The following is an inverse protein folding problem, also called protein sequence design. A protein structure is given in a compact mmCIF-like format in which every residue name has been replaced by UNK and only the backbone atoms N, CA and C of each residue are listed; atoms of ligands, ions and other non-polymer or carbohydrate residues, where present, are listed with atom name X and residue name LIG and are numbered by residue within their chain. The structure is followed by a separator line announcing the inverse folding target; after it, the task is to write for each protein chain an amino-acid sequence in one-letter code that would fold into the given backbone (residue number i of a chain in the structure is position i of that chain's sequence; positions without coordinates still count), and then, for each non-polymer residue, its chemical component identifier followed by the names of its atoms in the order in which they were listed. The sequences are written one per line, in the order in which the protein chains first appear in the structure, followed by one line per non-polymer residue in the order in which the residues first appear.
data_IF_059960447209
#
_entry.id   IF_059960447209
#
_cell.length_a   1.000
_cell.length_b   1.000
_cell.length_c   1.000
_cell.angle_alpha   90.00
_cell.angle_beta   90.00
_cell.angle_gamma   90.00
#
_symmetry.space_group_name_H-M   'P 1'
#
loop_
_entity.id
_entity.type
_entity.pdbx_description
1 polymer ?
#
# COMPACT_ATOMS: atom_id res chain seq x y z
N UNK A 1 -0.61 -0.33 11.84
CA UNK A 1 -1.56 -1.05 11.16
C UNK A 1 -2.45 -1.71 12.18
N UNK A 2 -2.85 -1.29 13.34
CA UNK A 2 -4.12 -2.01 14.39
C UNK A 2 -5.18 -2.20 14.28
N UNK A 3 -6.10 -1.45 13.02
CA UNK A 3 -7.48 -2.00 12.45
C UNK A 3 -7.46 -3.35 12.16
N UNK A 4 -6.25 -3.39 11.29
CA UNK A 4 -5.88 -4.84 10.19
C UNK A 4 -5.51 -5.67 11.29
N UNK A 5 -5.27 -5.74 12.40
CA UNK A 5 -4.79 -6.20 13.34
C UNK A 5 -6.31 -6.57 13.95
N UNK A 6 -6.68 -5.87 13.99
CA UNK A 6 -8.27 -6.20 15.26
C UNK A 6 -9.38 -7.08 14.30
N UNK A 7 -9.08 -6.51 12.94
CA UNK A 7 -10.28 -7.35 12.06
C UNK A 7 -9.39 -8.59 11.64
N UNK A 8 -8.30 -8.84 11.09
CA UNK A 8 -7.38 -10.23 10.65
C UNK A 8 -7.10 -11.00 11.71
N UNK A 9 -7.54 -10.42 13.34
CA UNK A 9 -6.63 -11.48 14.13
C UNK A 9 -6.60 -12.82 14.37
N UNK A 10 -8.24 -12.96 14.37
CA UNK A 10 -8.50 -14.68 14.20
C UNK A 10 -7.98 -15.09 13.11
N UNK A 11 -7.86 -15.10 11.75
CA UNK A 11 -6.87 -15.13 10.70
C UNK A 11 -5.34 -15.31 10.73
N UNK A 12 -4.89 -14.52 12.16
CA UNK A 12 -3.16 -14.73 12.34
C UNK A 12 -3.01 -13.68 11.21
N UNK A 13 -3.32 -12.65 10.66
CA UNK A 13 -3.38 -12.29 9.36
C UNK A 13 -1.49 -11.79 9.08
N UNK A 14 -0.75 -11.06 10.21
CA UNK A 14 0.42 -10.60 10.50
C UNK A 14 1.35 -11.85 10.29
N UNK A 15 1.17 -12.97 10.89
CA UNK A 15 1.56 -14.49 11.34
C UNK A 15 1.86 -14.76 9.70
N UNK A 16 0.57 -14.78 9.03
CA UNK A 16 0.80 -15.67 7.35
C UNK A 16 0.35 -15.03 6.47
N UNK A 17 -0.13 -13.28 6.21
CA UNK A 17 0.17 -12.85 5.64
C UNK A 17 0.73 -11.35 5.93
N UNK A 18 1.10 -10.19 4.66
CA UNK A 18 1.49 -9.01 4.77
C UNK A 18 0.25 -8.02 4.27
N UNK A 19 0.13 -6.79 4.63
CA UNK A 19 -0.76 -6.15 4.60
C UNK A 19 0.48 -4.90 4.06
N UNK A 20 0.51 -4.61 2.62
CA UNK A 20 0.81 -2.81 2.02
C UNK A 20 -0.05 -2.06 2.08
N UNK A 21 -0.09 -0.27 2.30
CA UNK A 21 -0.15 0.46 2.20
C UNK A 21 0.54 1.10 1.40
N UNK A 22 0.32 1.81 0.24
CA UNK A 22 0.56 2.35 -1.34
C UNK A 22 -0.07 3.66 -1.14
N UNK A 23 0.49 4.68 -1.51
CA UNK A 23 0.47 6.38 -1.54
C UNK A 23 1.16 6.63 -2.89
N UNK A 24 -0.38 6.98 -3.65
CA UNK A 24 0.03 7.03 -5.29
C UNK A 24 -0.46 8.54 -5.38
N UNK A 25 0.88 9.90 -5.25
CA UNK A 25 0.31 10.80 -6.09
C UNK A 25 0.92 11.43 -7.33
N UNK A 26 0.16 12.42 -7.86
CA UNK A 26 0.81 13.71 -8.96
C UNK A 26 2.16 13.43 -8.54
N UNK A 27 3.42 13.60 -9.61
CA UNK A 27 4.72 14.14 -9.12
C UNK A 27 4.69 15.53 -8.95
N UNK A 28 3.45 16.42 -9.19
CA UNK A 28 3.56 17.91 -9.34
C UNK A 28 1.89 18.21 -9.29
N UNK A 29 1.95 19.62 -9.12
CA UNK A 29 0.13 20.07 -8.67
C UNK A 29 0.58 21.28 -9.07
N UNK A 30 -0.10 22.22 -10.34
CA UNK A 30 -0.71 21.17 -11.35
C UNK A 30 0.14 20.06 -12.24
N UNK A 31 -0.87 18.64 -12.65
CA UNK A 31 -0.03 17.51 -12.93
C UNK A 31 -0.09 17.66 -14.58
N UNK A 32 1.02 18.47 -14.86
CA UNK A 32 0.98 19.02 -16.56
C UNK A 32 1.64 17.67 -16.99
N UNK A 33 2.11 16.85 -16.43
CA UNK A 33 3.30 15.73 -17.09
C UNK A 33 2.42 14.43 -17.21
N UNK A 34 1.18 14.25 -16.38
CA UNK A 34 0.50 13.19 -16.16
C UNK A 34 1.16 12.14 -15.90
N UNK A 35 2.20 12.56 -14.54
CA UNK A 35 2.77 11.24 -13.96
C UNK A 35 2.47 11.42 -12.64
N UNK A 36 2.70 9.92 -12.33
CA UNK A 36 2.62 9.69 -10.79
C UNK A 36 4.10 9.38 -9.95
N UNK A 37 3.50 8.94 -8.46
CA UNK A 37 4.79 9.18 -7.51
C UNK A 37 4.51 7.61 -6.45
N UNK A 38 4.84 6.99 -6.24
CA UNK A 38 4.84 6.16 -4.90
C UNK A 38 5.46 7.19 -4.44
N UNK A 39 4.76 7.60 -2.84
CA UNK A 39 5.49 8.81 -2.10
C UNK A 39 6.03 8.48 -0.77
N UNK A 40 4.86 7.05 -0.31
CA UNK A 40 5.26 6.29 1.11
C UNK A 40 5.06 4.97 0.59
N UNK A 41 5.42 3.87 1.26
CA UNK A 41 4.31 2.40 1.50
C UNK A 41 4.81 2.26 2.82
N UNK A 42 3.29 1.39 3.62
CA UNK A 42 4.12 0.83 5.05
C UNK A 42 3.51 -0.93 4.80
N UNK A 43 4.62 -1.63 5.15
CA UNK A 43 3.94 -2.76 5.05
C UNK A 43 4.39 -3.28 7.05
N UNK A 44 3.27 -4.60 6.93
CA UNK A 44 2.93 -5.11 8.21
C UNK A 44 3.01 -6.97 7.97
N UNK A 45 3.73 -7.67 8.50
CA UNK A 45 3.32 -9.19 8.33
C UNK A 45 4.54 -10.15 7.63
N UNK A 46 4.71 -11.11 8.25
CA UNK A 46 5.44 -11.84 8.27
C UNK A 46 5.57 -12.47 6.84
N UNK A 47 4.32 -12.94 5.87
CA UNK A 47 4.74 -13.26 4.56
C UNK A 47 5.65 -12.86 3.68
N UNK A 48 6.41 -13.39 2.79
CA UNK A 48 6.92 -12.51 2.11
C UNK A 48 6.01 -12.21 0.37
N UNK A 49 6.04 -11.24 0.62
CA UNK A 49 5.65 -10.31 -0.70
C UNK A 49 5.81 -9.08 -1.03
N UNK A 50 5.60 -9.16 -2.66
CA UNK A 50 6.06 -7.76 -3.19
C UNK A 50 4.99 -7.30 -3.75
N UNK A 51 4.70 -6.05 -3.19
CA UNK A 51 3.38 -5.01 -4.04
C UNK A 51 3.37 -4.92 -5.22
N UNK A 52 2.26 -5.54 -6.05
CA UNK A 52 2.28 -5.60 -7.41
C UNK A 52 2.46 -3.72 -7.96
N UNK A 53 2.63 -2.71 -7.00
CA UNK A 53 2.28 -1.25 -7.93
C UNK A 53 3.68 -0.67 -8.16
N UNK A 54 5.23 -1.11 -7.63
CA UNK A 54 6.12 -0.74 -7.25
C UNK A 54 6.57 0.19 -6.13
N UNK A 55 8.01 0.41 -6.07
CA UNK A 55 8.41 0.92 -4.85
C UNK A 55 8.40 2.23 -3.99
N UNK A 56 8.80 2.70 -2.67
CA UNK A 56 8.48 3.80 -2.36
C UNK A 56 9.21 4.41 -2.71
N UNK A 57 9.22 5.37 -3.28
CA UNK A 57 10.58 6.64 -3.87
C UNK A 57 10.06 6.68 -5.66
N UNK A 58 9.80 5.59 -6.23
CA UNK A 58 9.06 4.99 -7.74
C UNK A 58 8.79 6.35 -8.05
N UNK A 59 8.98 7.23 -9.26
CA UNK A 59 8.88 8.09 -9.88
C UNK A 59 8.51 7.62 -11.23
N UNK A 60 7.98 8.96 -12.24
CA UNK A 60 7.34 8.69 -13.44
C UNK A 60 6.39 7.90 -14.15
N UNK A 61 5.99 7.44 -12.81
CA UNK A 61 4.72 6.12 -12.97
C UNK A 61 3.83 7.00 -14.38
N UNK A 62 3.02 6.47 -14.74
CA UNK A 62 1.79 6.50 -15.80
C UNK A 62 0.59 6.13 -14.68
N UNK A 63 0.31 5.96 -13.45
CA UNK A 63 -0.67 5.36 -12.77
C UNK A 63 0.09 3.76 -12.17
N UNK A 64 -1.01 3.30 -11.39
CA UNK A 64 -0.90 2.11 -10.87
C UNK A 64 -1.78 1.04 -11.55
N UNK A 65 -1.80 -0.38 -11.83
CA UNK A 65 -2.60 -1.15 -12.16
C UNK A 65 -2.86 -1.86 -11.84
N UNK A 66 -4.36 -1.77 -11.43
CA UNK A 66 -5.49 -2.87 -10.74
C UNK A 66 -6.43 -3.30 -11.61
N UNK A 67 -6.12 -5.24 -11.48
CA UNK A 67 -7.00 -5.65 -12.56
C UNK A 67 -7.40 -5.44 -13.69
N UNK A 68 -6.02 -4.79 -14.42
CA UNK A 68 -6.32 -4.72 -15.43
C UNK A 68 -7.06 -2.77 -15.55
N UNK A 69 -7.30 -2.58 -14.82
CA UNK A 69 -7.59 -0.44 -15.12
C UNK A 69 -6.49 0.03 -14.54
N UNK A 70 -6.18 0.90 -15.29
CA UNK A 70 -4.97 1.94 -14.73
C UNK A 70 -5.73 3.12 -13.61
N UNK A 71 -5.32 3.18 -12.32
CA UNK A 71 -5.77 3.83 -11.44
C UNK A 71 -5.21 5.04 -11.43
N UNK A 72 -5.22 6.16 -11.42
CA UNK A 72 -4.48 7.36 -11.49
C UNK A 72 -5.04 8.09 -10.26
N UNK A 73 -4.33 8.95 -9.28
CA UNK A 73 -4.55 9.93 -8.45
C UNK A 73 -5.58 11.63 -9.10
N UNK A 74 -5.86 12.12 -8.66
CA UNK A 74 -6.49 13.20 -8.78
C UNK A 74 -5.50 14.73 -8.66
N UNK A 75 -6.08 15.70 -9.57
CA UNK A 75 -4.78 16.85 -9.60
C UNK A 75 -5.06 17.36 -7.83
N UNK A 76 -3.79 17.37 -7.15
CA UNK A 76 -4.01 18.12 -5.67
C UNK A 76 -4.53 16.99 -4.72
N UNK A 77 -4.63 16.03 -5.38
CA UNK A 77 -5.00 14.50 -4.32
C UNK A 77 -4.09 13.38 -4.11
N UNK A 78 -4.74 12.59 -3.56
CA UNK A 78 -3.67 11.22 -3.70
C UNK A 78 -4.70 9.90 -3.45
N UNK A 79 -4.48 8.80 -3.65
CA UNK A 79 -4.96 8.05 -3.47
C UNK A 79 -4.01 6.71 -2.73
N UNK A 80 -4.68 6.39 -1.83
CA UNK A 80 -4.25 4.96 -1.20
C UNK A 80 -4.90 3.56 -1.32
N UNK A 81 -3.74 2.67 -1.68
CA UNK A 81 -4.28 1.66 -1.76
C UNK A 81 -3.94 0.74 -0.85
N UNK A 82 -4.71 -0.41 -0.38
CA UNK A 82 -4.50 -1.44 0.60
C UNK A 82 -3.93 -2.90 -0.18
N UNK A 83 -2.97 -3.46 -0.05
CA UNK A 83 -2.33 -4.61 -1.10
C UNK A 83 -2.84 -5.64 0.66
N UNK A 84 -3.70 -6.64 0.66
CA UNK A 84 -3.80 -7.68 1.62
C UNK A 84 -3.42 -9.13 1.17
N UNK A 85 -2.01 -9.41 0.88
CA UNK A 85 -1.40 -10.78 0.52
C UNK A 85 -1.91 -11.88 1.97
N UNK A 86 -2.33 -12.84 1.71
CA UNK A 86 -2.79 -13.55 3.05
C UNK A 86 -2.50 -15.27 2.10
N UNK A 87 -1.97 -16.66 2.77
CA UNK A 87 -1.60 -17.31 2.88
C UNK A 87 -2.79 -18.18 3.56
N UNK A 88 -3.41 -18.97 2.79
CA UNK A 88 -4.68 -19.57 3.58
C UNK A 88 -3.96 -21.14 4.06
N UNK A 89 -4.30 -21.07 5.33
CA UNK A 89 -3.98 -22.51 6.04
C UNK A 89 -5.42 -23.53 6.06
N UNK A 90 -5.19 -24.74 5.22
CA UNK A 90 -6.36 -25.52 5.24
C UNK A 90 -5.94 -26.09 6.31
N UNK A 91 -7.43 -26.49 6.48
CA UNK A 91 -8.24 -27.54 8.12
C UNK A 91 -7.86 -28.86 7.69
N UNK A 92 -7.84 -29.41 6.40
CA UNK A 92 -7.39 -30.81 5.96
C UNK A 92 -6.34 -30.31 5.04
N UNK A 93 -5.30 -31.86 5.17
CA UNK A 93 -4.56 -32.11 4.05
C UNK A 93 -4.15 -30.71 3.10
N UNK A 94 -2.79 -30.10 3.85
CA UNK A 94 -1.62 -29.11 3.26
C UNK A 94 -1.00 -30.39 2.12
N UNK A 95 -0.62 -31.60 2.29
CA UNK A 95 0.65 -32.37 1.84
C UNK A 95 0.27 -32.05 0.01
N UNK A 96 -1.25 -31.60 -0.34
CA UNK A 96 -1.75 -31.70 -1.46
C UNK A 96 -1.97 -30.73 -2.58
N UNK A 97 -2.01 -29.78 -1.69
CA UNK A 97 -2.79 -28.17 -2.36
C UNK A 97 -1.75 -27.17 -2.17
N UNK A 98 -1.02 -26.72 -3.78
CA UNK A 98 -0.33 -26.02 -4.29
C UNK A 98 -1.05 -24.74 -3.88
N UNK A 99 -1.11 -24.21 -2.61
CA UNK A 99 -1.78 -23.30 -2.02
C UNK A 99 -1.49 -22.02 -2.36
N UNK A 100 -2.00 -21.15 -3.39
CA UNK A 100 -1.59 -19.92 -3.44
C UNK A 100 -1.79 -18.73 -2.72
N UNK A 101 -1.20 -17.94 -2.33
CA UNK A 101 -1.29 -16.53 -1.55
C UNK A 101 -2.74 -15.80 -1.96
N UNK A 102 -3.49 -15.57 -1.51
CA UNK A 102 -4.90 -14.54 -2.11
C UNK A 102 -4.60 -13.09 -1.75
N UNK A 103 -4.34 -12.57 -2.36
CA UNK A 103 -4.20 -11.20 -2.57
C UNK A 103 -5.53 -10.57 -2.59
N UNK A 104 -6.00 -9.34 -2.10
CA UNK A 104 -6.97 -8.41 -2.20
C UNK A 104 -6.25 -7.35 -2.40
N UNK A 105 -6.82 -6.41 -3.01
CA UNK A 105 -6.82 -4.58 -3.56
C UNK A 105 -7.90 -4.47 -3.19
N UNK A 106 -7.61 -3.17 -2.33
CA UNK A 106 -8.54 -1.86 -2.56
C UNK A 106 -7.98 -0.46 -2.23
N UNK A 107 -8.45 0.16 -2.94
CA UNK A 107 -7.78 1.43 -3.16
C UNK A 107 -9.52 2.81 -3.01
N UNK A 108 -8.76 3.94 -2.26
CA UNK A 108 -9.71 5.14 -1.83
C UNK A 108 -8.97 6.41 -1.88
N UNK A 109 -9.61 7.21 -2.72
CA UNK A 109 -8.84 8.46 -3.08
C UNK A 109 -9.09 9.47 -1.34
N UNK A 110 -7.69 10.13 -1.65
CA UNK A 110 -7.93 10.78 -0.22
C UNK A 110 -9.09 12.25 -0.66
N UNK A 111 -9.92 12.33 0.37
CA UNK A 111 -11.31 13.41 0.39
C UNK A 111 -10.95 14.49 0.74
N UNK A 112 -9.62 14.86 1.58
CA UNK A 112 -9.33 15.72 2.62
C UNK A 112 -7.94 16.58 1.73
N UNK A 113 -8.48 18.14 1.90
CA UNK A 113 -7.29 18.78 0.97
C UNK A 113 -6.25 19.03 1.77
N UNK A 114 -5.32 17.77 1.99
CA UNK A 114 -4.78 17.37 3.05
C UNK A 114 -3.10 18.44 2.36
N UNK A 115 -2.14 18.74 3.17
CA UNK A 115 -0.73 19.26 2.21
C UNK A 115 -0.18 17.86 2.34
N UNK A 116 0.53 17.20 1.15
CA UNK A 116 1.14 16.63 0.81
C UNK A 116 2.71 16.57 1.10
N UNK A 117 3.21 18.10 1.15
CA UNK A 117 4.65 18.27 1.02
C UNK A 117 5.57 17.46 2.08
N UNK A 118 5.18 18.06 3.31
CA UNK A 118 5.60 17.09 4.51
C UNK A 118 6.67 17.82 4.99
N UNK A 119 7.59 16.96 5.91
CA UNK A 119 9.03 17.82 6.01
C UNK A 119 9.93 17.64 5.20
N UNK A 120 11.09 18.67 5.10
CA UNK A 120 12.07 18.86 4.27
C UNK A 120 12.51 17.29 4.20
N UNK A 121 12.89 16.99 3.02
CA UNK A 121 13.72 15.91 2.70
C UNK A 121 12.61 14.59 3.45
N UNK A 122 11.31 14.30 3.41
CA UNK A 122 10.83 13.54 4.18
C UNK A 122 10.02 13.05 3.34
N UNK A 123 9.31 12.03 3.57
CA UNK A 123 8.05 11.19 2.39
C UNK A 123 6.62 11.63 2.30
N UNK A 124 6.59 12.96 2.97
CA UNK A 124 5.21 14.13 2.97
C UNK A 124 4.22 13.15 4.17
N UNK A 125 5.03 12.78 5.08
CA UNK A 125 4.14 12.67 6.47
C UNK A 125 4.93 12.94 7.30
N UNK A 126 4.34 14.43 8.16
CA UNK A 126 4.68 15.05 9.48
C UNK A 126 4.66 13.76 10.64
N UNK A 127 5.82 13.56 11.33
CA UNK A 127 5.52 12.63 12.32
C UNK A 127 6.25 13.25 13.76
N UNK A 128 6.04 14.11 14.05
CA UNK A 128 6.21 14.89 14.91
C UNK A 128 6.60 14.47 16.74
N UNK A 129 5.97 12.97 16.46
CA UNK A 129 5.57 12.17 17.63
C UNK A 129 7.07 10.92 17.68
N UNK A 130 7.54 10.49 16.84
CA UNK A 130 9.24 9.72 16.53
C UNK A 130 8.39 8.96 16.04
N UNK A 131 6.83 8.51 15.55
CA UNK A 131 6.92 7.13 15.29
C UNK A 131 7.92 6.34 14.77
N UNK A 132 8.40 5.09 14.39
CA UNK A 132 9.17 4.34 14.09
C UNK A 132 8.42 4.12 12.76
N UNK A 133 8.78 4.15 11.51
CA UNK A 133 7.90 4.09 10.47
C UNK A 133 7.54 2.45 10.03
N UNK A 134 6.46 1.98 9.40
CA UNK A 134 6.75 0.27 9.23
C UNK A 134 7.04 0.41 7.77
N UNK A 135 8.33 0.21 7.50
CA UNK A 135 9.11 -0.12 5.91
C UNK A 135 8.28 -1.20 5.56
N UNK A 136 8.60 -1.07 3.93
CA UNK A 136 8.74 -1.89 3.12
C UNK A 136 9.87 -2.53 2.88
N UNK A 137 9.86 -4.14 2.69
CA UNK A 137 11.12 -4.77 2.80
C UNK A 137 10.70 -5.32 1.64
#
# INVERSE_FOLDING_TARGET
MTGADLQGSALGLFSNGKVVLTSLEPVANPNTTDRYRIRWQRCRGGLTYSSGFGKQGDTNLTGISVNGQTLKAPEGGAVILAEVAYRYQPLIGSRWLNLSSMVETAGMYVRDNREYAGPTGGVGIYNPENVTASTCS
#
